data_IF_040480524016
#
_entry.id   IF_040480524016
#
_cell.length_a   1.000
_cell.length_b   1.000
_cell.length_c   1.000
_cell.angle_alpha   90.00
_cell.angle_beta   90.00
_cell.angle_gamma   90.00
#
_symmetry.space_group_name_H-M   'P 1'
#
loop_
_entity.id
_entity.type
_entity.pdbx_description
1 polymer ?
#
# COMPACT_ATOMS: atom_id res chain seq x y z
N UNK A 1 -10.48 -15.56 -0.92
CA UNK A 1 -8.58 -15.34 -0.57
C UNK A 1 -8.60 -14.57 -1.81
N UNK A 2 -8.07 -13.34 -0.89
CA UNK A 2 -6.76 -12.61 -1.77
C UNK A 2 -5.31 -12.86 -1.44
N UNK A 3 -4.67 -12.96 -2.70
CA UNK A 3 -3.83 -13.88 -2.18
C UNK A 3 -2.50 -12.65 -2.72
N UNK A 4 -1.67 -12.07 -1.87
CA UNK A 4 -0.52 -11.30 -1.65
C UNK A 4 0.37 -11.59 -1.94
N UNK A 5 1.61 -11.36 -3.01
CA UNK A 5 2.93 -11.63 -3.37
C UNK A 5 3.68 -10.33 -3.18
N UNK A 6 4.91 -10.21 -2.35
CA UNK A 6 5.85 -9.19 -3.06
C UNK A 6 7.25 -9.62 -3.39
N UNK A 7 8.34 -9.04 -4.16
CA UNK A 7 9.41 -9.24 -4.77
C UNK A 7 10.20 -7.63 -4.58
N UNK A 8 11.40 -8.05 -4.03
CA UNK A 8 12.76 -7.00 -3.48
C UNK A 8 12.89 -6.30 -4.96
N UNK A 9 13.20 -4.69 -4.49
CA UNK A 9 13.30 -4.20 -5.98
C UNK A 9 14.72 -3.41 -5.36
N UNK A 10 15.69 -3.12 -6.34
CA UNK A 10 17.08 -2.32 -5.30
C UNK A 10 16.07 -0.98 -6.15
N UNK A 11 17.01 0.36 -5.07
CA UNK A 11 16.97 1.55 -5.51
C UNK A 11 16.96 1.91 -6.74
N UNK A 12 18.02 1.21 -7.56
CA UNK A 12 18.81 1.40 -8.98
C UNK A 12 17.62 1.01 -9.99
N UNK A 13 16.75 -0.26 -9.68
CA UNK A 13 15.90 -0.83 -10.29
C UNK A 13 15.09 0.50 -9.98
N UNK A 14 14.53 0.43 -8.96
CA UNK A 14 13.18 1.25 -9.18
C UNK A 14 13.50 2.92 -9.82
N UNK A 15 14.84 3.27 -9.55
CA UNK A 15 15.43 4.64 -10.68
C UNK A 15 14.94 4.51 -11.83
N UNK A 16 15.64 3.38 -12.95
CA UNK A 16 15.44 3.13 -14.32
C UNK A 16 13.64 2.63 -14.48
N UNK A 17 12.86 2.23 -13.36
CA UNK A 17 11.71 1.75 -13.81
C UNK A 17 10.89 3.63 -13.95
N UNK A 18 11.15 3.93 -12.97
CA UNK A 18 10.17 5.63 -12.81
C UNK A 18 11.26 6.25 -14.23
N UNK A 19 11.99 6.31 -14.84
CA UNK A 19 12.46 6.80 -16.20
C UNK A 19 11.82 5.85 -17.29
N UNK A 20 11.45 4.86 -16.74
CA UNK A 20 10.37 4.09 -18.26
C UNK A 20 11.09 2.76 -18.45
N UNK A 21 12.35 2.37 -18.37
CA UNK A 21 13.03 1.57 -18.65
C UNK A 21 12.53 0.16 -17.78
N UNK A 22 11.79 -0.57 -18.28
CA UNK A 22 11.29 -1.84 -17.38
C UNK A 22 12.19 -2.64 -17.63
N UNK A 23 13.25 -3.13 -18.36
CA UNK A 23 13.54 -4.17 -18.34
C UNK A 23 14.79 -4.71 -17.45
N UNK A 24 15.03 -3.39 -16.41
CA UNK A 24 14.96 -3.79 -14.88
C UNK A 24 14.48 -4.86 -14.49
N UNK A 25 12.47 -5.20 -14.10
CA UNK A 25 11.66 -6.05 -13.75
C UNK A 25 12.29 -7.44 -14.34
N UNK A 26 12.78 -7.38 -15.65
CA UNK A 26 13.49 -8.66 -16.04
C UNK A 26 14.65 -9.01 -15.51
N UNK A 27 15.47 -8.05 -15.55
CA UNK A 27 16.85 -8.33 -15.06
C UNK A 27 16.99 -8.45 -13.83
N UNK A 28 15.91 -8.50 -13.04
CA UNK A 28 16.05 -8.71 -11.36
C UNK A 28 16.05 -10.40 -11.15
N UNK A 29 15.29 -11.18 -11.80
CA UNK A 29 15.25 -12.76 -11.89
C UNK A 29 14.68 -13.01 -10.79
N UNK A 30 13.61 -12.50 -10.54
CA UNK A 30 12.19 -12.95 -9.62
C UNK A 30 11.30 -13.14 -10.34
N UNK A 31 10.47 -14.19 -10.45
CA UNK A 31 9.15 -14.23 -11.41
C UNK A 31 8.28 -13.22 -11.06
N UNK A 32 7.92 -12.97 -9.55
CA UNK A 32 6.90 -11.97 -9.60
C UNK A 32 6.88 -10.85 -10.86
N UNK A 33 8.05 -10.29 -10.71
CA UNK A 33 9.22 -9.36 -11.13
C UNK A 33 8.71 -9.44 -12.57
N UNK A 34 9.30 -10.30 -13.51
CA UNK A 34 8.56 -10.86 -14.65
C UNK A 34 7.58 -10.47 -14.71
N UNK A 35 6.56 -11.71 -14.12
CA UNK A 35 5.56 -11.25 -14.13
C UNK A 35 4.37 -10.03 -14.41
N UNK A 36 5.40 -8.72 -13.50
CA UNK A 36 4.99 -7.25 -13.35
C UNK A 36 5.18 -7.02 -15.14
N UNK A 37 6.65 -7.20 -15.65
CA UNK A 37 7.39 -7.15 -16.78
C UNK A 37 6.23 -6.86 -17.83
N UNK A 38 5.78 -7.83 -17.75
CA UNK A 38 4.72 -8.80 -19.16
C UNK A 38 3.09 -7.94 -18.50
N UNK A 39 2.52 -7.93 -17.74
CA UNK A 39 1.57 -6.55 -17.67
C UNK A 39 1.72 -5.58 -17.74
N UNK A 40 3.01 -4.88 -17.32
CA UNK A 40 3.80 -3.59 -17.78
C UNK A 40 3.60 -3.44 -19.42
N UNK A 41 3.63 -4.29 -20.43
CA UNK A 41 3.63 -4.05 -21.74
C UNK A 41 2.76 -4.41 -22.11
N UNK A 42 1.93 -5.50 -21.48
CA UNK A 42 0.99 -6.21 -22.39
C UNK A 42 -0.39 -5.19 -22.07
N UNK A 43 -0.71 -5.03 -20.75
CA UNK A 43 -1.80 -4.27 -19.87
C UNK A 43 -1.87 -2.72 -20.16
N UNK A 44 -0.36 -2.09 -20.62
CA UNK A 44 -0.18 -0.69 -20.26
C UNK A 44 -0.11 0.01 -19.04
N UNK A 45 -0.02 -0.79 -17.98
CA UNK A 45 0.46 -0.32 -16.30
C UNK A 45 1.63 0.33 -16.51
N UNK A 46 1.37 1.46 -15.82
CA UNK A 46 2.19 2.49 -15.54
C UNK A 46 2.52 3.06 -13.95
N UNK A 47 3.54 3.35 -13.66
CA UNK A 47 3.34 4.34 -12.15
C UNK A 47 2.73 5.39 -12.29
N UNK A 48 1.68 5.63 -11.33
CA UNK A 48 0.57 6.97 -11.89
C UNK A 48 0.72 7.32 -10.25
N UNK A 49 0.42 7.07 -9.19
CA UNK A 49 0.16 8.05 -7.83
C UNK A 49 0.78 7.21 -6.90
N UNK A 50 1.37 8.13 -6.36
CA UNK A 50 2.52 8.01 -4.41
C UNK A 50 1.30 7.77 -3.87
N UNK A 51 1.56 6.67 -2.83
CA UNK A 51 0.61 7.33 -1.70
C UNK A 51 1.37 7.25 -0.30
N UNK A 52 1.43 7.54 0.63
CA UNK A 52 2.48 7.68 1.52
C UNK A 52 0.96 7.76 2.55
N UNK A 53 1.29 7.20 3.38
CA UNK A 53 0.75 6.82 5.26
C UNK A 53 1.24 6.61 6.50
N UNK A 54 0.75 7.11 7.51
CA UNK A 54 0.85 6.33 8.93
C UNK A 54 0.15 5.23 9.43
N UNK A 55 1.02 4.41 9.09
CA UNK A 55 -0.19 3.07 9.93
C UNK A 55 0.29 2.76 11.52
N UNK A 56 -0.93 2.57 12.07
CA UNK A 56 -0.67 2.24 13.41
C UNK A 56 -1.52 0.41 13.55
N UNK A 57 -1.17 -0.12 13.69
CA UNK A 57 -1.66 -1.89 14.06
C UNK A 57 -1.56 -2.13 15.29
N UNK A 58 -3.41 -3.02 15.93
CA UNK A 58 -3.54 -3.23 16.58
C UNK A 58 -3.29 -4.63 16.87
N UNK A 59 -3.27 -5.85 18.00
CA UNK A 59 -3.68 -6.80 17.44
C UNK A 59 -4.26 -7.48 18.76
N UNK A 60 -5.65 -7.96 19.01
CA UNK A 60 -6.45 -8.45 19.96
C UNK A 60 -6.09 -9.83 19.85
N UNK A 61 -5.29 -10.31 21.16
CA UNK A 61 -5.14 -12.06 20.79
C UNK A 61 -6.09 -12.97 20.48
N UNK A 62 -7.06 -12.37 22.03
CA UNK A 62 -8.19 -12.97 21.80
C UNK A 62 -8.99 -12.71 20.73
N UNK A 63 -9.45 -13.80 20.25
CA UNK A 63 -10.63 -13.82 18.68
C UNK A 63 -9.62 -13.35 17.56
N UNK A 64 -8.37 -12.94 17.29
CA UNK A 64 -7.60 -13.05 16.40
C UNK A 64 -8.20 -12.11 15.53
N UNK A 65 -8.79 -10.74 16.48
CA UNK A 65 -8.79 -9.72 15.61
C UNK A 65 -7.43 -8.84 15.49
N UNK A 66 -7.35 -7.98 14.54
CA UNK A 66 -6.28 -6.86 13.88
C UNK A 66 -6.97 -6.21 13.49
N UNK A 67 -6.58 -4.88 14.44
CA UNK A 67 -7.11 -3.84 13.64
C UNK A 67 -6.07 -2.38 12.81
N UNK A 68 -6.10 -1.86 11.86
CA UNK A 68 -4.99 -1.09 11.81
C UNK A 68 -5.47 0.04 11.29
N UNK A 69 -4.87 1.34 11.52
CA UNK A 69 -5.81 2.63 11.66
C UNK A 69 -4.39 3.10 10.74
N UNK A 70 -5.19 3.56 9.21
CA UNK A 70 -4.16 4.43 8.23
C UNK A 70 -4.82 5.53 8.64
N UNK A 71 -3.60 6.71 8.42
CA UNK A 71 -3.72 8.36 8.63
C UNK A 71 -2.78 9.16 8.23
N UNK A 72 -2.94 10.45 8.28
CA UNK A 72 -1.94 11.11 7.43
C UNK A 72 -1.79 10.75 5.85
N UNK A 73 -2.81 10.38 5.36
CA UNK A 73 -2.33 10.08 3.96
C UNK A 73 -1.97 10.90 2.99
N UNK A 74 -0.96 11.36 2.70
CA UNK A 74 -0.57 11.76 1.44
C UNK A 74 0.29 11.59 -0.08
N UNK A 75 -0.16 12.20 -0.92
CA UNK A 75 0.35 11.56 -1.99
C UNK A 75 1.20 12.82 -2.70
N UNK A 76 2.35 12.45 -3.94
CA UNK A 76 3.03 13.41 -4.66
C UNK A 76 2.48 13.64 -6.17
N UNK A 77 2.87 15.14 -6.67
CA UNK A 77 2.44 15.81 -8.15
C UNK A 77 2.93 14.82 -9.32
N UNK A 78 4.46 14.25 -8.98
CA UNK A 78 5.08 13.46 -9.82
C UNK A 78 5.17 12.04 -9.11
N UNK A 79 5.27 11.43 -10.15
CA UNK A 79 6.01 9.71 -9.87
C UNK A 79 7.70 9.80 -9.55
N UNK A 80 7.96 10.72 -10.20
CA UNK A 80 9.60 10.90 -9.94
C UNK A 80 10.20 11.18 -8.73
N UNK A 81 9.37 11.71 -8.07
CA UNK A 81 9.90 12.20 -6.55
C UNK A 81 9.54 10.90 -5.85
N UNK A 82 9.30 9.69 -5.87
CA UNK A 82 8.39 8.44 -5.04
C UNK A 82 10.40 8.28 -4.29
N UNK A 83 11.51 8.37 -4.85
CA UNK A 83 12.90 8.46 -3.96
C UNK A 83 12.98 9.52 -3.32
N UNK A 84 12.74 10.38 -3.52
CA UNK A 84 13.27 12.02 -3.08
C UNK A 84 12.99 12.40 -1.63
N UNK A 85 13.53 12.86 -0.88
CA UNK A 85 13.35 13.52 0.41
C UNK A 85 12.85 14.31 0.22
N UNK A 86 12.45 15.07 -0.50
CA UNK A 86 11.73 16.62 -0.58
C UNK A 86 11.30 16.28 -2.12
N UNK A 87 10.13 17.38 -2.84
CA UNK A 87 9.13 18.26 -1.74
C UNK A 87 8.11 16.95 -0.38
N UNK A 88 7.63 18.51 0.09
CA UNK A 88 6.89 17.39 1.32
C UNK A 88 5.62 17.06 0.50
N UNK A 89 5.36 15.99 1.02
CA UNK A 89 4.25 15.38 0.37
C UNK A 89 2.67 16.15 0.76
N UNK A 90 1.50 16.40 -0.05
CA UNK A 90 0.33 16.73 -0.38
C UNK A 90 -0.39 16.23 0.55
N UNK A 91 -0.67 16.26 2.11
CA UNK A 91 -1.88 16.30 2.99
C UNK A 91 -3.25 15.90 2.06
N UNK A 92 -3.64 14.77 2.44
CA UNK A 92 -5.17 14.42 1.99
C UNK A 92 -6.06 14.89 2.96
N UNK A 93 -6.45 15.38 3.17
CA UNK A 93 -7.47 15.94 4.47
C UNK A 93 -8.90 14.99 4.38
N UNK A 94 -9.20 14.88 6.06
CA UNK A 94 -10.28 14.57 6.23
C UNK A 94 -10.36 12.41 5.99
N UNK A 95 -9.70 12.57 5.77
CA UNK A 95 -9.72 10.68 5.32
C UNK A 95 -8.63 9.88 6.85
N UNK A 96 -9.49 8.67 7.09
CA UNK A 96 -8.71 7.96 8.11
C UNK A 96 -9.07 6.59 7.62
N UNK A 97 -8.47 5.68 7.40
CA UNK A 97 -9.07 4.26 7.03
C UNK A 97 -8.36 3.43 8.37
N UNK A 98 -10.01 2.85 8.47
CA UNK A 98 -9.79 1.73 10.05
C UNK A 98 -10.27 0.46 8.83
N UNK A 99 -9.55 -0.55 9.15
CA UNK A 99 -9.76 -2.09 8.82
C UNK A 99 -9.49 -2.83 9.88
N UNK A 100 -10.84 -3.27 10.01
CA UNK A 100 -10.60 -4.67 10.99
C UNK A 100 -10.45 -6.04 10.53
N UNK A 101 -9.84 -6.83 10.79
CA UNK A 101 -9.75 -8.17 9.97
C UNK A 101 -9.85 -9.32 11.47
N UNK A 102 -10.95 -10.01 11.23
CA UNK A 102 -11.13 -10.86 12.24
C UNK A 102 -11.49 -12.08 11.67
N UNK A 103 -11.17 -13.34 12.39
CA UNK A 103 -11.91 -14.79 12.17
C UNK A 103 -13.30 -14.99 12.37
N UNK A 104 -13.79 -15.49 11.56
CA UNK A 104 -15.44 -15.60 11.73
C UNK A 104 -16.29 -16.34 12.64
N UNK A 105 -15.17 -16.61 13.94
CA UNK A 105 -15.47 -17.35 15.02
C UNK A 105 -15.06 -16.49 16.44
N UNK A 106 -16.29 -15.67 16.70
CA UNK A 106 -16.22 -15.29 17.82
C UNK A 106 -15.85 -13.67 17.92
N UNK A 107 -16.75 -12.47 17.26
CA UNK A 107 -16.25 -11.23 18.15
C UNK A 107 -16.72 -11.08 19.45
N UNK A 108 -16.39 -10.99 20.52
CA UNK A 108 -16.34 -10.94 21.12
C UNK A 108 -17.90 -9.52 21.66
N UNK A 109 -18.49 -9.73 22.59
CA UNK A 109 -19.62 -8.55 22.39
C UNK A 109 -19.31 -7.40 23.60
N UNK A 110 -18.94 -6.87 22.75
CA UNK A 110 -18.41 -5.06 23.23
C UNK A 110 -19.46 -4.73 23.25
N UNK A 111 -20.28 -4.54 24.41
CA UNK A 111 -21.33 -3.51 24.78
C UNK A 111 -20.47 -2.03 25.20
N UNK A 112 -20.68 -1.34 24.28
CA UNK A 112 -19.88 -0.21 24.43
C UNK A 112 -20.54 0.61 23.05
N UNK A 113 -21.16 1.25 23.38
CA UNK A 113 -21.73 2.49 22.51
C UNK A 113 -21.14 3.55 21.96
N UNK A 114 -21.01 3.66 20.71
CA UNK A 114 -20.87 4.94 20.19
C UNK A 114 -20.78 4.48 18.62
N UNK A 115 -21.99 4.24 18.16
CA UNK A 115 -21.96 4.98 16.37
C UNK A 115 -22.24 6.48 16.93
N UNK A 116 -21.48 7.09 16.21
CA UNK A 116 -21.11 8.41 15.05
C UNK A 116 -20.56 7.93 13.79
N UNK A 117 -21.57 7.81 13.17
CA UNK A 117 -21.14 7.85 11.37
C UNK A 117 -21.83 9.07 11.20
N UNK A 118 -20.61 10.23 10.81
CA UNK A 118 -20.90 11.57 10.61
C UNK A 118 -20.34 11.38 9.16
N UNK A 119 -21.66 11.56 8.34
CA UNK A 119 -21.46 12.04 6.93
C UNK A 119 -20.84 12.95 6.38
#
# INVERSE_FOLDING_TARGET
>A
MCFKKSAVITEKECKRLLAGDFAALKENGDPLCLELYAKMHYQLLRPKNIVDYKRESYIYPLGNVRVTIDSDLRTRYSIHDFLKPEPVPIPIAGVYILEVKYDSLTLPRFYGHTERVIK
#
